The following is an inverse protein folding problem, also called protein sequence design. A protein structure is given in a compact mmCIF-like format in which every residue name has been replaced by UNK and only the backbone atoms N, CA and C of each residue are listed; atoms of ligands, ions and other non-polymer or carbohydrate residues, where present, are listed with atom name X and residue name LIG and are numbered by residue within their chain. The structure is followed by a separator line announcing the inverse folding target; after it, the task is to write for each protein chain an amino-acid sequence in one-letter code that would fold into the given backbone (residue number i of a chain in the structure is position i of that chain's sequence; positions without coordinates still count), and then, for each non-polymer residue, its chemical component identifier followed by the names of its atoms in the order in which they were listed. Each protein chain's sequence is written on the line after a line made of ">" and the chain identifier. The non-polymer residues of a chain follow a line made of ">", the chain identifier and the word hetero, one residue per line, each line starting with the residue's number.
data_IF_727574343000
#
_entry.id   IF_727574343000
#
_cell.length_a   1.000
_cell.length_b   1.000
_cell.length_c   1.000
_cell.angle_alpha   90.00
_cell.angle_beta   90.00
_cell.angle_gamma   90.00
#
_symmetry.space_group_name_H-M   'P 1'
#
loop_
_entity.id
_entity.type
_entity.pdbx_description
1 polymer ?
#
# COMPACT_ATOMS: atom_id res chain seq x y z
N UNK A 1 -23.66 23.88 13.33
CA UNK A 1 -22.13 23.18 13.96
C UNK A 1 -21.48 22.43 13.41
N UNK A 2 -20.10 23.10 13.57
CA UNK A 2 -18.64 22.39 12.32
C UNK A 2 -18.42 20.92 13.13
N UNK A 3 -18.53 20.36 12.29
CA UNK A 3 -17.72 19.25 12.65
C UNK A 3 -16.41 18.85 12.72
N UNK A 4 -16.04 19.00 14.24
CA UNK A 4 -14.26 19.35 14.90
C UNK A 4 -14.16 17.92 14.48
N UNK A 5 -13.56 17.71 13.43
CA UNK A 5 -12.51 16.46 13.44
C UNK A 5 -11.78 16.59 14.06
N UNK A 6 -11.52 15.77 15.29
CA UNK A 6 -10.98 15.53 16.24
C UNK A 6 -9.58 14.65 15.55
N UNK A 7 -8.31 15.16 15.16
CA UNK A 7 -7.04 14.09 14.93
C UNK A 7 -6.68 13.36 16.00
N UNK A 8 -6.97 12.18 16.43
CA UNK A 8 -6.47 11.62 17.38
C UNK A 8 -4.78 11.19 17.20
N UNK A 9 -4.19 10.88 18.09
CA UNK A 9 -2.94 10.60 17.94
C UNK A 9 -2.62 8.80 18.03
N UNK A 10 -1.46 8.02 17.95
CA UNK A 10 -1.43 6.50 17.45
C UNK A 10 -1.63 6.28 18.95
N UNK A 11 -1.46 6.93 19.89
CA UNK A 11 -1.55 6.44 21.31
C UNK A 11 -3.23 6.81 22.26
N UNK A 12 -3.90 7.66 21.64
CA UNK A 12 -5.09 8.38 21.76
C UNK A 12 -5.92 7.25 21.62
N UNK A 13 -6.26 6.77 19.89
CA UNK A 13 -6.37 5.62 19.01
C UNK A 13 -7.13 4.63 20.02
N UNK A 14 -6.16 4.39 20.82
CA UNK A 14 -6.21 2.77 21.76
C UNK A 14 -7.27 3.49 22.88
N UNK A 15 -7.09 4.46 23.22
CA UNK A 15 -7.59 5.16 24.61
C UNK A 15 -8.87 5.34 23.97
N UNK A 16 -9.47 5.18 23.49
CA UNK A 16 -10.67 5.93 22.95
C UNK A 16 -11.55 4.72 22.36
N UNK A 17 -11.11 3.68 21.70
CA UNK A 17 -11.11 2.56 20.63
C UNK A 17 -13.16 2.35 20.98
N UNK A 18 -13.43 2.39 22.04
CA UNK A 18 -14.96 1.70 22.34
C UNK A 18 -15.98 3.31 21.58
N UNK A 19 -15.55 4.49 21.55
CA UNK A 19 -16.45 5.15 21.46
C UNK A 19 -15.93 5.42 20.25
N UNK A 20 -15.02 5.14 19.34
CA UNK A 20 -14.18 4.92 17.67
C UNK A 20 -15.46 4.00 17.31
N UNK A 21 -15.43 2.57 17.89
CA UNK A 21 -16.12 1.89 17.34
C UNK A 21 -17.80 2.01 16.88
N UNK A 22 -18.38 2.77 17.96
CA UNK A 22 -19.77 3.41 17.35
C UNK A 22 -19.83 4.46 15.83
N UNK A 23 -18.88 4.99 15.92
CA UNK A 23 -19.18 5.93 14.60
C UNK A 23 -18.58 4.88 13.10
N UNK A 24 -19.16 3.70 13.33
CA UNK A 24 -19.10 3.43 11.52
C UNK A 24 -18.31 3.61 10.73
N UNK A 25 -17.74 4.90 10.71
CA UNK A 25 -16.50 5.58 9.63
C UNK A 25 -15.01 5.82 10.24
N UNK A 26 -13.87 5.64 9.66
CA UNK A 26 -12.91 6.08 10.14
C UNK A 26 -11.87 6.43 9.13
N UNK A 27 -11.44 7.13 9.66
CA UNK A 27 -10.28 8.21 8.74
C UNK A 27 -8.67 8.59 9.13
N UNK A 28 -7.99 7.56 8.83
CA UNK A 28 -6.67 7.76 9.16
C UNK A 28 -5.58 8.15 8.54
N UNK A 29 -4.42 8.54 8.94
CA UNK A 29 -3.46 9.00 8.35
C UNK A 29 -2.10 8.55 8.76
N UNK A 30 -1.84 7.62 8.06
CA UNK A 30 -0.14 6.56 7.97
C UNK A 30 0.80 7.06 7.50
N UNK A 31 1.69 7.26 8.22
CA UNK A 31 3.00 8.01 8.17
C UNK A 31 3.75 6.65 7.92
N UNK A 32 3.29 5.27 8.23
CA UNK A 32 4.37 4.36 8.11
C UNK A 32 3.46 2.79 8.55
N UNK A 33 3.84 1.59 8.60
CA UNK A 33 3.68 0.62 9.23
C UNK A 33 4.40 -0.03 10.47
N UNK A 34 4.80 0.80 11.46
CA UNK A 34 5.88 0.53 12.47
C UNK A 34 4.80 -0.52 13.13
N UNK A 35 5.32 -1.62 14.31
CA UNK A 35 4.85 -2.33 15.34
C UNK A 35 3.73 -1.43 16.06
N UNK A 36 3.79 -0.48 16.42
CA UNK A 36 2.70 0.23 16.92
C UNK A 36 1.76 0.87 16.13
N UNK A 37 1.73 1.02 15.11
CA UNK A 37 0.32 1.38 13.77
C UNK A 37 -0.16 0.34 13.71
N UNK A 38 0.62 -1.29 13.40
CA UNK A 38 0.34 -2.60 13.35
C UNK A 38 -0.77 -2.84 14.42
N UNK A 39 -0.21 -2.46 15.60
CA UNK A 39 -0.83 -3.13 16.95
C UNK A 39 -2.31 -1.92 16.78
N UNK A 40 -2.04 -0.85 16.85
CA UNK A 40 -3.56 -0.18 16.73
C UNK A 40 -4.39 -0.33 15.24
N UNK A 41 -3.99 -0.70 14.31
CA UNK A 41 -4.92 -1.36 13.29
C UNK A 41 -5.46 -2.48 13.29
N UNK A 42 -4.47 -3.73 14.08
CA UNK A 42 -4.97 -4.85 14.65
C UNK A 42 -6.00 -4.82 15.78
N UNK A 43 -6.34 -3.90 16.54
CA UNK A 43 -7.17 -3.52 17.56
C UNK A 43 -8.01 -2.96 16.98
N UNK A 44 -8.10 -1.99 16.22
CA UNK A 44 -9.20 -1.40 15.63
C UNK A 44 -10.21 -2.57 15.11
N UNK A 45 -9.41 -2.99 13.76
CA UNK A 45 -9.76 -3.61 12.86
C UNK A 45 -10.86 -5.01 13.35
N UNK A 46 -9.69 -5.83 14.60
CA UNK A 46 -10.31 -7.13 15.24
C UNK A 46 -11.53 -6.55 15.82
N UNK A 47 -11.49 -5.33 16.58
CA UNK A 47 -12.77 -4.68 17.42
C UNK A 47 -13.86 -4.61 16.53
N UNK A 48 -13.91 -4.20 15.06
CA UNK A 48 -14.52 -4.12 14.68
C UNK A 48 -15.35 -5.54 14.34
N UNK A 49 -14.12 -6.50 13.84
CA UNK A 49 -14.82 -7.95 13.12
C UNK A 49 -15.60 -8.69 14.48
N UNK A 50 -15.13 -8.77 15.70
CA UNK A 50 -16.07 -9.18 16.49
C UNK A 50 -17.45 -8.53 16.90
N UNK A 51 -17.51 -7.56 16.62
CA UNK A 51 -18.65 -6.61 16.80
C UNK A 51 -19.28 -6.94 15.52
N UNK A 52 -19.04 -7.08 14.83
CA UNK A 52 -19.95 -7.48 13.41
C UNK A 52 -19.97 -9.27 13.77
N UNK A 53 -19.53 -9.80 14.24
CA UNK A 53 -19.64 -11.49 14.78
C UNK A 53 -19.03 -12.09 13.23
N UNK A 54 -17.82 -11.69 12.77
CA UNK A 54 -17.19 -12.24 11.28
C UNK A 54 -16.44 -13.53 11.96
N UNK A 55 -16.51 -14.31 11.24
CA UNK A 55 -16.10 -16.00 11.41
C UNK A 55 -14.55 -15.36 11.77
N UNK A 56 -13.42 -16.18 13.07
CA UNK A 56 -12.19 -15.88 12.54
C UNK A 56 -11.26 -15.99 11.65
N UNK A 57 -11.93 -17.23 10.31
CA UNK A 57 -10.98 -16.53 9.36
C UNK A 57 -11.02 -15.81 8.34
N UNK A 58 -12.47 -15.63 8.10
CA UNK A 58 -12.47 -14.26 7.77
C UNK A 58 -11.84 -13.22 8.38
N UNK A 59 -11.93 -13.07 9.58
CA UNK A 59 -11.07 -12.07 9.82
C UNK A 59 -9.56 -12.04 9.65
N UNK A 60 -9.04 -13.48 9.46
CA UNK A 60 -7.60 -13.01 9.34
C UNK A 60 -6.93 -12.96 8.15
N UNK A 61 -7.88 -13.23 6.99
CA UNK A 61 -7.58 -13.72 5.27
C UNK A 61 -7.88 -12.12 5.59
N UNK A 62 -8.91 -11.21 5.86
CA UNK A 62 -9.35 -9.48 5.78
C UNK A 62 -8.49 -9.32 5.87
N UNK A 63 -7.76 -8.88 7.47
CA UNK A 63 -6.88 -8.42 8.46
C UNK A 63 -5.41 -8.51 7.25
N UNK A 64 -5.13 -9.61 6.79
CA UNK A 64 -3.69 -10.05 6.19
C UNK A 64 -3.71 -9.43 5.03
N UNK A 65 -4.99 -9.44 4.17
CA UNK A 65 -4.91 -8.30 2.75
C UNK A 65 -4.93 -7.10 3.02
N UNK A 66 -5.46 -6.70 4.20
CA UNK A 66 -5.17 -5.23 4.37
C UNK A 66 -4.23 -4.58 5.01
N UNK A 67 -3.37 -5.10 5.45
CA UNK A 67 -1.82 -5.04 5.68
C UNK A 67 -0.94 -5.15 4.66
N UNK A 68 -1.18 -6.29 3.50
CA UNK A 68 -0.50 -6.66 2.29
C UNK A 68 -0.89 -5.32 1.47
N UNK A 69 -2.04 -5.00 1.55
CA UNK A 69 -2.62 -3.31 0.75
C UNK A 69 -1.86 -2.33 1.47
N UNK A 70 -1.90 -1.74 2.57
CA UNK A 70 -1.07 -1.01 3.39
C UNK A 70 0.80 -1.24 3.03
N UNK A 71 1.24 -2.35 3.32
CA UNK A 71 2.37 -2.38 2.80
C UNK A 71 2.84 -1.67 1.51
N UNK A 72 2.00 -2.66 0.70
CA UNK A 72 2.32 -1.66 -1.09
C UNK A 72 2.15 -0.72 -1.44
N UNK A 73 1.27 0.34 -0.35
CA UNK A 73 1.11 1.64 -0.58
C UNK A 73 2.56 2.39 -0.20
N UNK A 74 3.01 2.06 1.31
CA UNK A 74 4.39 2.05 1.70
C UNK A 74 5.39 1.93 0.68
N UNK A 75 5.30 0.68 -0.26
CA UNK A 75 6.84 0.40 -1.02
C UNK A 75 6.17 1.49 -2.13
N UNK A 76 5.12 1.61 -2.70
CA UNK A 76 4.83 2.64 -3.83
C UNK A 76 5.53 4.13 -3.41
N UNK A 77 5.21 4.75 -1.92
CA UNK A 77 5.54 5.90 -1.60
C UNK A 77 7.13 6.17 -1.72
N UNK A 78 7.90 4.95 -1.37
CA UNK A 78 9.03 4.92 -1.74
C UNK A 78 10.00 4.99 -2.81
N UNK A 79 9.65 3.73 -3.80
CA UNK A 79 9.61 3.45 -5.08
C UNK A 79 9.69 4.75 -6.33
N UNK A 80 8.32 5.67 -5.63
CA UNK A 80 8.31 6.94 -6.11
C UNK A 80 9.33 8.34 -6.12
N UNK A 81 9.51 8.13 -4.80
CA UNK A 81 10.52 9.47 -4.19
C UNK A 81 11.99 8.50 -4.76
N UNK A 82 12.23 7.74 -4.81
CA UNK A 82 13.57 7.00 -5.44
C UNK A 82 13.48 6.97 -6.99
N UNK A 83 12.24 7.17 -7.73
CA UNK A 83 12.87 7.20 -9.33
C UNK A 83 12.61 8.10 -9.48
N UNK A 84 11.75 9.33 -8.63
CA UNK A 84 12.25 10.89 -9.31
C UNK A 84 13.52 11.12 -8.65
N UNK A 85 14.20 10.82 -7.80
CA UNK A 85 15.82 11.18 -7.28
C UNK A 85 16.48 10.99 -8.51
N UNK A 86 16.33 9.58 -8.85
CA UNK A 86 17.40 8.80 -9.89
C UNK A 86 16.89 9.91 -11.32
N UNK A 87 15.52 9.99 -11.51
CA UNK A 87 15.44 11.12 -12.92
C UNK A 87 15.99 12.57 -12.48
N UNK A 88 15.73 13.12 -11.97
CA UNK A 88 16.15 14.72 -11.35
C UNK A 88 17.89 14.27 -11.93
N UNK A 89 18.74 13.41 -11.15
CA UNK A 89 20.50 13.31 -11.29
C UNK A 89 20.35 13.39 -12.75
N UNK A 90 19.45 12.88 -13.31
CA UNK A 90 19.68 12.54 -15.21
C UNK A 90 19.15 14.06 -16.15
N UNK A 91 18.37 14.29 -14.99
CA UNK A 91 17.83 15.95 -15.75
C UNK A 91 18.93 17.11 -15.65
N UNK A 92 19.90 16.97 -14.24
CA UNK A 92 20.95 17.83 -13.84
C UNK A 92 22.48 17.71 -14.83
N UNK A 93 21.91 16.73 -15.24
CA UNK A 93 23.02 16.46 -16.77
C UNK A 93 23.10 17.56 -17.82
N UNK A 94 21.32 17.37 -18.25
CA UNK A 94 21.44 18.21 -19.20
C UNK A 94 20.93 19.54 -19.42
N UNK A 95 20.29 20.09 -18.22
CA UNK A 95 20.32 21.21 -17.39
C UNK A 95 21.50 22.04 -17.72
N UNK A 96 20.93 23.57 -17.76
CA UNK A 96 22.35 24.19 -16.72
C UNK A 96 21.98 24.96 -15.70
N UNK A 97 20.79 24.75 -14.74
CA UNK A 97 20.84 24.45 -13.10
C UNK A 97 19.51 23.49 -12.91
N UNK A 98 20.11 23.75 -11.33
CA UNK A 98 19.10 22.43 -10.63
C UNK A 98 17.68 22.89 -10.81
N UNK A 99 17.57 24.13 -10.90
CA UNK A 99 16.15 24.80 -10.28
C UNK A 99 15.27 24.04 -11.82
N UNK A 100 15.71 24.38 -12.82
CA UNK A 100 15.64 23.91 -14.16
C UNK A 100 15.26 22.76 -14.01
N UNK A 101 16.04 22.12 -14.17
CA UNK A 101 16.04 19.87 -13.83
C UNK A 101 14.50 19.78 -12.87
N UNK A 102 14.63 20.34 -11.77
CA UNK A 102 13.47 20.34 -10.84
C UNK A 102 12.22 20.73 -11.23
N UNK A 103 11.82 21.61 -12.10
CA UNK A 103 10.68 22.70 -12.84
C UNK A 103 10.59 21.37 -14.04
N UNK A 104 11.29 20.61 -15.12
CA UNK A 104 11.26 19.83 -15.77
C UNK A 104 10.77 18.45 -15.27
N UNK A 105 10.93 18.42 -13.50
CA UNK A 105 10.68 17.15 -13.68
C UNK A 105 9.26 17.45 -12.98
N UNK A 106 8.40 18.20 -12.40
CA UNK A 106 7.14 18.67 -11.82
C UNK A 106 6.46 18.26 -13.31
N UNK A 107 6.96 18.78 -14.19
CA UNK A 107 6.15 18.29 -15.52
C UNK A 107 5.65 17.03 -16.06
N UNK A 108 7.14 16.46 -15.87
CA UNK A 108 7.08 15.11 -16.07
C UNK A 108 6.39 14.13 -15.07
N UNK A 109 6.34 14.64 -13.54
CA UNK A 109 5.71 13.75 -12.99
C UNK A 109 4.35 13.88 -12.63
N UNK A 110 3.55 14.96 -13.06
CA UNK A 110 2.91 15.50 -13.32
C UNK A 110 1.69 14.92 -14.37
N UNK A 111 2.38 14.34 -15.83
CA UNK A 111 1.88 13.78 -17.18
C UNK A 111 1.95 12.51 -17.10
N UNK A 112 1.22 11.96 -16.86
CA UNK A 112 1.35 10.37 -17.29
C UNK A 112 2.03 9.79 -18.21
N UNK A 113 2.15 10.27 -19.33
CA UNK A 113 2.63 9.84 -20.36
C UNK A 113 4.19 9.71 -20.16
N UNK A 114 4.83 11.13 -20.17
CA UNK A 114 5.78 11.42 -19.90
C UNK A 114 6.56 10.85 -18.51
N UNK A 115 5.66 10.61 -17.23
CA UNK A 115 6.17 9.87 -16.51
C UNK A 115 6.37 8.74 -16.84
N UNK A 116 5.44 8.02 -16.97
CA UNK A 116 5.72 6.18 -18.20
C UNK A 116 6.81 6.45 -19.23
N UNK A 117 7.11 7.18 -19.88
CA UNK A 117 8.40 7.19 -21.00
C UNK A 117 9.24 7.31 -20.05
N UNK A 118 9.69 8.04 -19.31
CA UNK A 118 10.87 8.04 -18.45
C UNK A 118 11.35 6.91 -17.93
N UNK A 119 10.63 5.86 -17.35
CA UNK A 119 11.21 4.60 -16.65
C UNK A 119 12.16 3.78 -18.12
N UNK A 120 11.89 4.34 -19.19
CA UNK A 120 12.99 3.68 -20.02
C UNK A 120 14.81 4.04 -19.76
N UNK A 121 14.80 5.07 -19.01
CA UNK A 121 15.83 5.87 -18.15
C UNK A 121 16.32 5.00 -17.03
N UNK A 122 15.61 4.76 -16.51
CA UNK A 122 15.31 4.20 -14.83
C UNK A 122 15.75 2.93 -14.97
N UNK A 123 17.16 2.46 -14.05
CA UNK A 123 17.30 0.93 -14.07
C UNK A 123 16.08 0.67 -12.84
N UNK A 124 15.44 -0.63 -13.19
CA UNK A 124 14.21 -1.17 -12.29
C UNK A 124 14.83 -1.37 -11.31
N UNK A 125 15.77 -2.61 -11.39
CA UNK A 125 16.94 -3.00 -10.36
C UNK A 125 17.66 -2.36 -9.36
N UNK A 126 17.82 -0.94 -9.79
CA UNK A 126 18.45 -0.05 -8.54
C UNK A 126 17.75 0.10 -7.76
N UNK A 127 16.26 1.20 -8.12
CA UNK A 127 14.80 1.73 -7.32
C UNK A 127 14.50 0.28 -7.01
N UNK A 128 14.50 -0.89 -7.09
CA UNK A 128 13.76 -2.08 -6.33
C UNK A 128 14.76 -2.13 -5.20
N UNK A 129 16.44 -2.54 -5.33
CA UNK A 129 17.13 -2.53 -4.55
C UNK A 129 17.12 -1.38 -3.13
N UNK A 130 17.18 0.11 -3.28
CA UNK A 130 16.84 1.12 -3.03
C UNK A 130 15.99 0.81 -2.06
N UNK A 131 14.64 0.54 -2.56
CA UNK A 131 13.26 0.33 -1.87
C UNK A 131 13.56 -0.82 -0.79
N UNK A 132 14.02 -1.72 -1.13
CA UNK A 132 14.39 -2.87 0.17
C UNK A 132 15.13 -2.77 1.01
N UNK A 133 16.19 -1.84 0.82
CA UNK A 133 17.54 -1.04 1.26
C UNK A 133 16.54 -0.03 2.28
N UNK A 134 15.71 0.64 2.16
CA UNK A 134 15.20 1.77 2.85
C UNK A 134 14.22 0.69 4.12
N UNK A 135 13.18 -0.51 3.52
CA UNK A 135 12.31 -1.20 4.35
C UNK A 135 13.45 -1.93 5.50
N UNK A 136 14.54 -2.56 4.67
CA UNK A 136 15.01 -3.13 5.71
C UNK A 136 15.71 -2.14 7.02
N UNK A 137 16.65 -1.05 6.68
CA UNK A 137 16.78 -0.14 7.38
C UNK A 137 15.71 -0.14 8.59
N UNK A 138 14.18 0.44 8.07
CA UNK A 138 13.37 0.82 8.86
C UNK A 138 13.00 -0.36 10.02
N UNK A 139 12.83 -1.66 9.43
CA UNK A 139 12.89 -2.87 10.05
C UNK A 139 14.34 -2.89 11.30
N UNK A 140 15.34 -3.15 11.00
CA UNK A 140 16.60 -2.79 11.71
C UNK A 140 16.54 -1.72 13.07
N UNK A 141 16.13 -0.42 12.55
CA UNK A 141 15.35 -0.07 13.72
C UNK A 141 14.39 -0.17 14.59
N UNK A 142 13.54 -0.60 14.01
CA UNK A 142 12.33 -1.82 14.54
C UNK A 142 12.82 -2.19 15.75
N UNK A 143 13.94 -3.37 14.63
CA UNK A 143 13.96 -4.26 15.73
C UNK A 143 15.39 -4.31 17.26
N UNK A 144 15.60 -3.18 16.96
CA UNK A 144 16.66 -2.91 18.02
C UNK A 144 17.46 -3.46 18.17
N UNK A 145 17.95 -4.04 16.81
CA UNK A 145 18.84 -5.41 16.86
C UNK A 145 20.87 -4.69 16.16
N UNK A 146 20.36 -4.20 15.48
CA UNK A 146 21.65 -3.15 15.30
C UNK A 146 21.68 -1.62 15.08
N UNK A 147 22.82 -1.07 15.59
CA UNK A 147 22.79 0.61 15.47
C UNK A 147 23.43 0.70 13.93
N UNK A 148 22.54 1.65 13.34
CA UNK A 148 22.54 1.83 12.18
C UNK A 148 24.07 2.90 11.78
N UNK A 149 24.64 2.75 10.91
CA UNK A 149 25.95 3.74 10.26
C UNK A 149 25.37 5.38 10.16
N UNK A 150 26.41 6.11 10.47
CA UNK A 150 26.25 7.23 9.98
C UNK A 150 25.40 7.67 8.66
N UNK A 151 25.91 6.77 7.58
CA UNK A 151 25.29 6.71 6.20
C UNK A 151 23.95 6.04 5.80
N UNK A 152 23.67 5.30 6.49
CA UNK A 152 22.24 4.66 6.78
C UNK A 152 21.66 5.15 7.26
N UNK A 153 22.10 6.13 8.24
CA UNK A 153 20.72 6.78 8.93
C UNK A 153 20.82 8.36 7.95
N UNK A 154 21.54 9.28 7.24
CA UNK A 154 21.81 10.30 6.68
C UNK A 154 21.20 9.97 5.31
N UNK A 155 20.92 8.46 4.94
CA UNK A 155 20.12 7.90 3.79
C UNK A 155 18.67 7.98 4.12
N UNK A 156 18.27 7.48 5.00
CA UNK A 156 17.06 7.16 5.30
C UNK A 156 16.09 8.45 6.29
N UNK A 157 17.05 9.46 6.73
CA UNK A 157 16.76 10.50 6.67
C UNK A 157 16.59 11.76 5.52
N UNK A 158 17.30 11.65 4.64
CA UNK A 158 17.30 12.07 3.32
C UNK A 158 15.41 11.65 2.63
N UNK A 159 15.73 10.10 2.54
CA UNK A 159 14.21 9.75 1.81
C UNK A 159 13.01 10.13 2.65
N UNK A 160 12.98 10.27 4.02
CA UNK A 160 11.98 10.75 4.92
C UNK A 160 11.94 12.01 4.83
N UNK A 161 12.55 13.17 4.42
CA UNK A 161 12.69 14.38 4.38
C UNK A 161 12.03 14.08 2.87
N UNK A 162 12.18 13.54 2.01
CA UNK A 162 11.98 13.73 0.45
C UNK A 162 10.39 13.21 0.63
N UNK A 163 9.78 12.14 1.30
CA UNK A 163 8.60 11.70 1.92
C UNK A 163 7.46 13.18 2.22
N UNK A 164 8.39 13.99 2.73
CA UNK A 164 7.50 15.13 3.63
C UNK A 164 7.55 16.07 2.59
N UNK A 165 8.71 16.64 2.59
CA UNK A 165 8.99 17.58 1.40
C UNK A 165 7.84 17.42 -0.20
N UNK A 166 8.00 15.71 -0.51
CA UNK A 166 6.52 15.87 -1.68
C UNK A 166 4.74 15.07 -0.96
N UNK A 167 4.80 15.27 0.34
CA UNK A 167 3.36 15.36 0.99
C UNK A 167 2.72 13.60 0.83
N UNK A 168 4.17 13.26 0.58
CA UNK A 168 3.45 11.48 0.04
C UNK A 168 2.83 11.00 1.33
N UNK A 169 1.58 10.85 1.75
CA UNK A 169 0.75 10.41 2.61
C UNK A 169 0.26 9.10 2.31
N UNK A 170 -0.42 8.32 3.11
CA UNK A 170 -1.12 7.19 3.28
C UNK A 170 -2.93 7.44 4.04
N UNK A 171 -3.48 7.39 2.86
CA UNK A 171 -4.92 7.94 3.50
C UNK A 171 -5.82 5.79 3.50
N UNK A 172 -6.01 5.71 5.28
CA UNK A 172 -6.95 4.44 5.07
C UNK A 172 -8.48 4.94 5.55
N UNK A 173 -9.72 4.97 5.43
CA UNK A 173 -11.19 4.48 5.37
C UNK A 173 -11.80 3.52 5.70
N UNK A 174 -12.24 3.81 6.88
CA UNK A 174 -12.90 2.29 7.34
C UNK A 174 -14.31 2.78 7.04
N UNK A 175 -15.21 1.96 6.52
CA UNK A 175 -16.87 2.02 6.50
C UNK A 175 -17.14 1.17 6.60
N UNK A 176 -18.08 1.15 7.40
CA UNK A 176 -18.92 -0.20 8.18
C UNK A 176 -20.45 0.23 7.70
N UNK A 177 -21.53 -0.16 7.70
CA UNK A 177 -22.59 -0.90 6.97
C UNK A 177 -23.51 -1.72 7.92
N UNK A 178 -24.67 -1.86 7.15
CA UNK A 178 -25.33 -3.18 7.83
C UNK A 178 -24.80 -4.42 6.44
N UNK A 179 -24.57 -3.59 5.07
CA UNK A 179 -24.28 -4.98 4.36
C UNK A 179 -22.87 -4.99 3.99
N UNK A 180 -21.71 -4.12 4.21
CA UNK A 180 -20.52 -4.27 3.92
C UNK A 180 -20.06 -3.52 4.74
N UNK A 181 -19.01 -4.04 4.48
CA UNK A 181 -17.48 -3.46 5.42
C UNK A 181 -16.06 -3.54 4.24
N UNK A 182 -16.18 -1.53 4.07
CA UNK A 182 -15.65 -1.17 3.27
C UNK A 182 -14.13 -0.42 3.62
N UNK A 183 -13.04 -1.12 2.96
CA UNK A 183 -11.60 -0.41 3.31
C UNK A 183 -11.24 0.76 2.23
N UNK A 184 -10.87 1.93 2.17
CA UNK A 184 -10.50 3.00 1.05
C UNK A 184 -8.36 2.80 1.45
N UNK A 185 -7.83 2.23 0.55
CA UNK A 185 -6.72 3.17 0.48
C UNK A 185 -6.43 4.19 -0.46
N UNK A 186 -5.59 4.80 -0.10
CA UNK A 186 -5.24 6.10 -0.75
C UNK A 186 -3.43 6.45 -0.67
N UNK A 187 -3.31 6.13 -1.43
CA UNK A 187 -1.44 6.48 -1.39
C UNK A 187 -1.28 8.38 -3.02
N UNK A 188 -0.41 8.64 -2.13
CA UNK A 188 -0.02 9.95 -3.12
C UNK A 188 0.98 9.87 -4.08
N UNK A 189 0.67 8.39 -4.48
CA UNK A 189 1.90 7.72 -5.53
C UNK A 189 1.21 7.12 -6.61
N UNK A 190 0.97 7.96 -8.21
CA UNK A 190 0.54 6.84 -9.09
C UNK A 190 1.16 5.91 -8.94
N UNK A 191 0.34 4.82 -9.68
CA UNK A 191 0.82 3.58 -10.41
C UNK A 191 1.12 4.08 -11.81
N UNK A 192 1.92 3.16 -12.22
CA UNK A 192 2.79 3.61 -14.03
C UNK A 192 1.65 2.08 -14.52
N UNK A 193 1.57 2.82 -15.64
CA UNK A 193 0.67 2.06 -16.85
C UNK A 193 1.41 0.41 -16.60
N UNK A 194 2.32 -0.04 -17.38
CA UNK A 194 2.97 -0.90 -17.41
C UNK A 194 2.97 -1.69 -16.01
N UNK A 195 2.72 -1.05 -14.82
CA UNK A 195 2.74 -1.81 -13.31
C UNK A 195 1.18 -2.16 -13.40
N UNK A 196 0.38 -1.31 -13.81
CA UNK A 196 -1.08 -1.49 -13.43
C UNK A 196 -1.70 -2.88 -14.30
N UNK A 197 -0.95 -2.62 -15.75
CA UNK A 197 -1.41 -3.77 -16.64
C UNK A 197 -0.85 -5.02 -15.93
N UNK A 198 0.17 -5.70 -15.61
CA UNK A 198 0.77 -6.32 -15.03
C UNK A 198 0.46 -7.02 -13.30
N UNK A 199 -0.57 -5.77 -12.67
CA UNK A 199 -1.19 -5.99 -11.85
C UNK A 199 -2.45 -6.97 -12.09
N UNK A 200 -3.16 -6.30 -13.28
CA UNK A 200 -4.20 -6.75 -13.67
C UNK A 200 -4.07 -8.05 -14.42
N UNK A 201 -3.19 -8.42 -15.55
CA UNK A 201 -3.08 -9.87 -15.43
C UNK A 201 -2.43 -10.93 -14.39
N UNK A 202 -1.68 -10.60 -13.74
CA UNK A 202 -1.44 -11.36 -12.31
C UNK A 202 -2.41 -11.68 -11.45
N UNK A 203 -3.79 -11.11 -11.91
CA UNK A 203 -5.22 -11.25 -11.09
C UNK A 203 -6.19 -11.80 -11.48
N UNK A 204 -6.00 -12.18 -13.11
CA UNK A 204 -6.74 -12.79 -13.96
C UNK A 204 -6.10 -13.97 -14.04
N UNK A 205 -4.66 -14.20 -14.34
CA UNK A 205 -4.09 -15.73 -14.40
C UNK A 205 -4.42 -16.06 -12.55
N UNK A 206 -4.79 -15.57 -11.73
CA UNK A 206 -4.57 -16.26 -10.28
C UNK A 206 -6.35 -16.72 -10.28
N UNK A 207 -7.11 -15.58 -10.76
CA UNK A 207 -8.68 -16.17 -11.30
C UNK A 207 -8.62 -17.75 -12.21
N UNK A 208 -7.93 -17.34 -13.22
CA UNK A 208 -7.77 -19.15 -13.96
C UNK A 208 -7.53 -20.09 -13.30
N UNK A 209 -6.11 -20.10 -12.36
CA UNK A 209 -5.72 -21.13 -10.91
C UNK A 209 -6.47 -21.65 -10.22
N UNK A 210 -7.34 -20.64 -9.84
CA UNK A 210 -8.42 -20.45 -8.68
C UNK A 210 -9.79 -21.62 -9.15
N UNK A 211 -10.18 -21.03 -10.49
CA UNK A 211 -10.83 -22.05 -11.15
C UNK A 211 -10.97 -23.43 -11.51
N UNK A 212 -10.06 -23.40 -11.84
CA UNK A 212 -9.30 -25.25 -12.26
C UNK A 212 -8.66 -25.82 -10.69
N UNK A 213 -8.91 -25.35 -9.53
CA UNK A 213 -8.54 -25.73 -8.19
C UNK A 213 -6.83 -25.81 -8.04
N UNK A 214 -6.43 -24.68 -8.57
CA UNK A 214 -4.94 -24.89 -8.38
C UNK A 214 -4.47 -23.84 -7.96
N UNK A 215 -5.19 -23.04 -7.50
CA UNK A 215 -4.83 -21.74 -6.86
C UNK A 215 -3.59 -21.39 -6.50
N UNK A 216 -2.90 -22.84 -5.53
CA UNK A 216 -1.74 -22.27 -4.81
C UNK A 216 -0.55 -22.81 -5.87
N UNK A 217 -0.75 -22.47 -7.20
CA UNK A 217 0.07 -22.87 -8.16
C UNK A 217 0.42 -21.67 -8.44
N UNK A 218 0.05 -20.75 -8.25
CA UNK A 218 0.28 -19.28 -8.44
C UNK A 218 1.70 -18.72 -7.96
N UNK A 219 1.94 -19.65 -6.39
CA UNK A 219 2.96 -19.23 -5.78
C UNK A 219 4.00 -20.18 -5.91
N UNK A 220 3.97 -21.32 -6.90
CA UNK A 220 5.07 -21.40 -6.84
C UNK A 220 6.50 -21.35 -8.07
N UNK A 221 7.78 -21.17 -7.99
CA UNK A 221 8.63 -20.30 -8.28
C UNK A 221 8.69 -20.39 -10.06
N UNK A 222 7.89 -21.22 -10.46
CA UNK A 222 7.77 -21.11 -12.13
C UNK A 222 6.76 -19.88 -12.34
N UNK A 223 5.86 -19.39 -11.36
CA UNK A 223 5.09 -18.49 -12.04
C UNK A 223 5.54 -17.53 -10.74
N UNK A 224 6.52 -16.99 -10.34
CA UNK A 224 7.54 -16.16 -9.47
C UNK A 224 8.40 -15.31 -10.73
N UNK A 225 7.93 -14.73 -11.41
CA UNK A 225 8.33 -13.64 -12.23
C UNK A 225 10.08 -13.27 -11.16
N UNK A 226 11.03 -13.57 -11.16
CA UNK A 226 11.99 -12.98 -10.47
C UNK A 226 12.85 -11.86 -10.36
N UNK A 227 12.44 -11.27 -11.54
CA UNK A 227 12.94 -9.75 -12.16
C UNK A 227 11.78 -8.89 -11.62
N UNK A 228 10.69 -9.10 -11.05
CA UNK A 228 9.84 -8.20 -10.92
C UNK A 228 8.74 -8.55 -9.81
N UNK A 229 9.05 -7.73 -8.76
CA UNK A 229 7.67 -8.71 -7.45
C UNK A 229 6.42 -8.08 -7.64
N UNK A 230 5.83 -7.29 -8.84
CA UNK A 230 4.25 -7.03 -9.68
C UNK A 230 3.37 -8.22 -9.39
N UNK A 231 2.52 -8.21 -8.72
CA UNK A 231 1.94 -9.36 -8.50
C UNK A 231 1.45 -10.03 -7.48
N UNK A 232 2.73 -10.65 -6.52
CA UNK A 232 2.79 -11.67 -5.66
C UNK A 232 1.59 -11.13 -4.46
N UNK A 233 1.45 -9.59 -3.88
CA UNK A 233 1.14 -9.18 -2.99
C UNK A 233 -0.27 -9.04 -3.41
N UNK A 234 -0.93 -8.57 -4.47
CA UNK A 234 -2.18 -8.68 -4.93
C UNK A 234 -2.83 -10.11 -5.09
N UNK A 235 -2.53 -11.34 -5.44
CA UNK A 235 -2.61 -12.31 -5.28
C UNK A 235 -2.79 -13.09 -4.21
N UNK A 236 -1.65 -12.29 -2.89
CA UNK A 236 -2.23 -12.68 -1.59
C UNK A 236 -3.22 -12.03 -1.18
N UNK A 237 -4.15 -11.22 -1.64
CA UNK A 237 -5.05 -10.43 -1.54
C UNK A 237 -6.28 -11.39 -1.70
N UNK A 238 -6.09 -11.48 -3.20
CA UNK A 238 -7.23 -12.45 -3.67
C UNK A 238 -7.35 -13.73 -3.10
N UNK A 239 -6.37 -14.42 -2.98
CA UNK A 239 -6.31 -15.49 -2.15
C UNK A 239 -6.97 -15.44 -0.81
N UNK A 240 -7.32 -14.43 -0.02
CA UNK A 240 -7.86 -14.41 1.50
C UNK A 240 -8.82 -14.00 1.14
N UNK A 241 -9.72 -13.29 -0.41
CA UNK A 241 -10.62 -13.67 -0.58
C UNK A 241 -11.94 -14.88 -1.06
N UNK A 242 -11.06 -15.44 -1.92
CA UNK A 242 -11.29 -16.55 -2.24
C UNK A 242 -11.62 -17.78 -1.44
N UNK A 243 -10.82 -17.46 -0.58
CA UNK A 243 -10.28 -18.30 1.09
C UNK A 243 -11.58 -18.41 1.67
N UNK A 244 -12.48 -17.33 1.79
CA UNK A 244 -13.53 -16.93 2.30
C UNK A 244 -15.47 -17.20 1.32
N UNK A 245 -14.96 -17.88 0.65
CA UNK A 245 -15.30 -17.60 -0.87
C UNK A 245 -16.03 -16.51 -1.26
N UNK A 246 -15.09 -15.31 -1.56
CA UNK A 246 -15.55 -13.94 -2.00
C UNK A 246 -15.24 -13.81 -3.60
N UNK A 247 -15.40 -13.33 -4.56
CA UNK A 247 -14.59 -12.82 -5.59
C UNK A 247 -14.12 -11.89 -5.58
N UNK A 248 -12.78 -11.34 -5.60
CA UNK A 248 -11.80 -10.23 -5.68
C UNK A 248 -12.34 -9.42 -6.58
N UNK A 249 -11.77 -10.08 -7.69
CA UNK A 249 -12.63 -9.16 -9.19
C UNK A 249 -13.55 -8.09 -9.10
N UNK A 250 -14.68 -8.79 -8.18
CA UNK A 250 -15.88 -7.62 -7.93
C UNK A 250 -15.47 -6.85 -6.70
N UNK A 251 -14.78 -7.33 -5.89
CA UNK A 251 -14.62 -6.50 -4.53
C UNK A 251 -13.62 -5.93 -4.16
N UNK A 252 -12.74 -5.79 -4.79
CA UNK A 252 -11.17 -5.82 -4.99
C UNK A 252 -10.68 -5.03 -5.72
N UNK A 253 -11.04 -3.38 -5.98
CA UNK A 253 -10.56 -2.10 -7.08
C UNK A 253 -9.31 -1.40 -7.01
N UNK A 254 -8.65 -1.13 -7.69
CA UNK A 254 -7.45 -0.64 -7.89
C UNK A 254 -7.69 0.40 -8.86
N UNK A 255 -7.40 1.89 -8.83
CA UNK A 255 -7.67 2.84 -9.40
C UNK A 255 -6.28 3.76 -9.06
N UNK A 256 -5.98 4.76 -10.30
CA UNK A 256 -5.25 5.01 -10.61
C UNK A 256 -5.05 6.59 -11.19
N UNK A 257 -4.97 7.50 -10.26
CA UNK A 257 -5.20 8.97 -11.41
C UNK A 257 -3.67 10.06 -11.07
N UNK A 258 -3.62 11.14 -11.63
CA UNK A 258 -2.06 11.45 -12.17
C UNK A 258 -1.06 11.47 -10.88
N UNK A 259 -1.85 11.36 -9.35
CA UNK A 259 -0.80 11.59 -8.14
C UNK A 259 -0.92 10.90 -7.40
N UNK A 260 -1.93 9.77 -7.47
CA UNK A 260 -2.60 9.03 -6.52
C UNK A 260 -2.94 7.93 -6.91
N UNK A 261 -2.98 6.56 -6.68
CA UNK A 261 -3.21 5.42 -6.08
C UNK A 261 -4.84 5.05 -5.49
N UNK A 262 -6.02 4.44 -5.48
CA UNK A 262 -6.69 4.52 -4.25
C UNK A 262 -7.03 2.66 -4.57
N UNK A 263 -7.15 1.92 -3.73
CA UNK A 263 -7.64 0.54 -3.38
C UNK A 263 -8.92 0.56 -2.53
N UNK A 264 -9.60 -0.39 -3.31
CA UNK A 264 -11.24 -0.08 -2.28
C UNK A 264 -11.11 -1.97 -2.78
N UNK A 265 -11.34 -1.82 -1.28
CA UNK A 265 -11.54 -3.30 -0.74
C UNK A 265 -12.83 -3.62 0.01
N UNK A 266 -13.62 -4.45 -0.55
CA UNK A 266 -15.02 -4.50 0.04
C UNK A 266 -15.42 -5.82 0.85
N UNK A 267 -16.16 -5.69 1.39
CA UNK A 267 -16.70 -7.31 2.47
C UNK A 267 -17.94 -7.19 2.47
N UNK A 268 -18.93 -8.18 1.91
CA UNK A 268 -20.08 -8.09 2.52
C UNK A 268 -20.14 -8.82 4.01
N UNK A 269 -21.24 -8.10 4.54
CA UNK A 269 -21.32 -8.84 6.41
C UNK A 269 -21.56 -9.99 6.41
N UNK A 270 -22.54 -10.49 5.35
CA UNK A 270 -23.08 -12.11 5.45
C UNK A 270 -21.78 -12.80 4.94
N UNK A 271 -20.77 -12.46 4.32
CA UNK A 271 -19.49 -13.18 3.60
C UNK A 271 -18.81 -13.49 4.77
N UNK A 272 -18.54 -12.13 5.74
CA UNK A 272 -17.62 -12.23 6.95
C UNK A 272 -18.44 -13.28 8.06
N UNK A 273 -19.64 -13.68 7.97
CA UNK A 273 -20.26 -14.45 8.88
C UNK A 273 -20.14 -16.21 8.65
N UNK A 274 -20.22 -15.90 7.34
CA UNK A 274 -20.00 -17.37 7.03
C UNK A 274 -19.19 -18.94 7.84
N UNK A 275 -19.20 -19.82 7.72
CA UNK A 275 -18.82 -20.69 7.70
C UNK A 275 -17.98 -21.92 6.51
N UNK A 276 -16.80 -21.83 6.48
CA UNK A 276 -15.74 -22.06 5.64
C UNK A 276 -15.37 -23.52 5.99
#
# INVERSE_FOLDING_TARGET
>A
MANQKTALKGGEILKNIEDLKKRKFFHLELKGLTKPTRDILSELVNGILEEIGANPLAGFHLFSGLMEALLNAIKANIRHIIFREELLKKLEQGESSRQEAEELLEIIMETSVLRDAMHRYIVPEKVKKQVQTVLSLEDKIRTKKKVLSESEKSFLEDVRGKIQKYNMNISLKIRITNEELSFRIRNDSPIHHLDFERIQESRLKHKELFDQGNSADFFRPEFLNEKESAGFGIAMIDEGFYSIGLNPLDLLTITSGARTTTVYMKYPINGLKMDF
#
